data_IF_671724960762
#
_entry.id   IF_671724960762
#
_cell.length_a   1.000
_cell.length_b   1.000
_cell.length_c   1.000
_cell.angle_alpha   90.00
_cell.angle_beta   90.00
_cell.angle_gamma   90.00
#
_symmetry.space_group_name_H-M   'P 1'
#
loop_
_entity.id
_entity.type
_entity.pdbx_description
1 polymer ?
#
# COMPACT_ATOMS: atom_id res chain seq x y z
N UNK A 1 -12.55 -7.22 -17.52
CA UNK A 1 -14.92 -7.44 -17.52
C UNK A 1 -14.58 -8.92 -16.48
N UNK A 2 -15.42 -8.30 -14.96
CA UNK A 2 -15.36 -9.19 -14.04
C UNK A 2 -16.20 -10.62 -14.74
N UNK A 3 -15.60 -11.80 -14.11
CA UNK A 3 -16.01 -12.78 -14.48
C UNK A 3 -16.72 -13.61 -12.91
N UNK A 4 -17.56 -14.23 -12.62
CA UNK A 4 -18.57 -15.11 -11.94
C UNK A 4 -18.80 -16.34 -12.16
N UNK A 5 -17.94 -17.05 -10.97
CA UNK A 5 -18.21 -18.78 -11.17
C UNK A 5 -19.19 -18.82 -9.81
N UNK A 6 -20.62 -19.74 -9.75
CA UNK A 6 -20.99 -20.42 -9.26
C UNK A 6 -21.09 -21.77 -8.91
N UNK A 7 -21.04 -22.47 -7.67
CA UNK A 7 -20.55 -23.75 -7.60
C UNK A 7 -21.54 -23.81 -6.16
N UNK A 8 -22.57 -25.09 -6.14
CA UNK A 8 -23.17 -25.53 -4.91
C UNK A 8 -22.98 -26.34 -4.36
N UNK A 9 -22.11 -26.94 -4.31
CA UNK A 9 -20.91 -27.50 -3.21
C UNK A 9 -19.59 -26.95 -3.37
N UNK A 10 -18.75 -27.98 -2.54
CA UNK A 10 -16.82 -27.96 -2.51
C UNK A 10 -16.42 -28.95 -3.26
N UNK A 11 -16.62 -30.21 -3.78
CA UNK A 11 -16.65 -30.89 -4.32
C UNK A 11 -16.91 -30.47 -6.07
N UNK A 12 -17.56 -29.62 -6.27
CA UNK A 12 -17.92 -29.31 -7.72
C UNK A 12 -17.22 -27.82 -7.83
N UNK A 13 -16.95 -26.94 -6.90
CA UNK A 13 -15.90 -26.24 -7.47
C UNK A 13 -14.56 -26.79 -7.18
N UNK A 14 -13.91 -28.04 -6.88
CA UNK A 14 -13.04 -28.86 -7.29
C UNK A 14 -12.79 -29.39 -8.97
N UNK A 15 -14.23 -29.53 -9.19
CA UNK A 15 -14.29 -30.04 -10.53
C UNK A 15 -13.87 -28.81 -11.61
N UNK A 16 -14.72 -27.85 -11.41
CA UNK A 16 -14.59 -26.55 -11.78
C UNK A 16 -12.98 -26.02 -12.04
N UNK A 17 -12.49 -26.36 -11.43
CA UNK A 17 -11.04 -25.69 -10.77
C UNK A 17 -10.39 -26.79 -11.80
N UNK A 18 -10.41 -28.17 -11.88
CA UNK A 18 -9.43 -29.17 -12.71
C UNK A 18 -9.86 -28.90 -14.30
N UNK A 19 -11.16 -28.52 -14.59
CA UNK A 19 -11.64 -28.53 -16.18
C UNK A 19 -11.04 -27.12 -16.57
N UNK A 20 -10.68 -26.02 -15.57
CA UNK A 20 -10.10 -24.94 -15.86
C UNK A 20 -8.62 -25.21 -15.97
N UNK A 21 -8.37 -25.62 -14.80
CA UNK A 21 -6.21 -26.03 -14.99
C UNK A 21 -6.45 -26.81 -16.36
N UNK A 22 -6.69 -27.72 -16.59
CA UNK A 22 -6.40 -28.39 -17.80
C UNK A 22 -6.03 -28.35 -19.34
N UNK A 23 -6.15 -26.42 -19.86
CA UNK A 23 -5.74 -26.05 -20.60
C UNK A 23 -4.81 -24.77 -20.45
N UNK A 24 -4.65 -24.31 -19.21
CA UNK A 24 -3.37 -24.03 -18.55
C UNK A 24 -1.96 -24.26 -18.01
N UNK A 25 -0.77 -23.31 -18.42
CA UNK A 25 0.33 -23.59 -17.84
C UNK A 25 0.16 -23.77 -15.87
N UNK A 26 1.34 -24.57 -15.76
CA UNK A 26 1.33 -24.86 -14.64
C UNK A 26 1.85 -23.51 -13.74
N UNK A 27 1.57 -23.06 -12.69
CA UNK A 27 1.63 -22.00 -11.62
C UNK A 27 2.94 -21.72 -11.20
N UNK A 28 3.96 -21.01 -11.64
CA UNK A 28 5.17 -20.54 -11.33
C UNK A 28 5.05 -19.74 -9.77
N UNK A 29 5.60 -20.64 -9.11
CA UNK A 29 5.43 -20.10 -7.59
C UNK A 29 6.60 -18.63 -7.74
N UNK A 30 7.67 -19.11 -8.42
CA UNK A 30 8.59 -17.62 -8.31
C UNK A 30 8.09 -16.33 -8.61
N UNK A 31 7.60 -16.74 -9.99
CA UNK A 31 6.91 -15.11 -10.47
C UNK A 31 5.51 -14.81 -9.25
N UNK A 32 4.71 -15.37 -8.75
CA UNK A 32 3.54 -15.49 -8.04
C UNK A 32 3.73 -15.11 -7.02
N UNK A 33 4.85 -15.29 -6.02
CA UNK A 33 5.78 -14.73 -5.09
C UNK A 33 6.08 -12.93 -5.12
N UNK A 34 6.70 -12.72 -6.90
CA UNK A 34 7.52 -11.69 -6.98
C UNK A 34 6.37 -10.52 -7.53
N UNK A 35 5.11 -10.83 -7.57
CA UNK A 35 3.85 -10.18 -8.29
C UNK A 35 3.39 -9.91 -7.08
N UNK A 36 3.51 -10.96 -6.15
CA UNK A 36 2.59 -10.87 -4.42
C UNK A 36 2.92 -9.40 -3.94
N UNK A 37 4.73 -9.17 -3.76
CA UNK A 37 5.28 -8.58 -3.85
C UNK A 37 5.38 -7.14 -4.21
N UNK A 38 5.36 -7.03 -5.74
CA UNK A 38 5.32 -5.99 -6.22
C UNK A 38 3.83 -5.08 -6.50
N UNK A 39 3.10 -6.15 -6.36
CA UNK A 39 1.61 -5.62 -5.99
C UNK A 39 1.76 -4.99 -4.78
N UNK A 40 2.21 -4.03 -4.06
CA UNK A 40 2.26 -3.56 -2.94
C UNK A 40 1.48 -2.06 -3.55
N UNK A 41 0.62 -1.74 -3.22
CA UNK A 41 -0.48 -0.68 -3.59
C UNK A 41 -0.15 0.17 -4.56
N UNK A 42 0.90 0.70 -4.14
CA UNK A 42 2.20 1.72 -4.83
C UNK A 42 1.87 1.34 -6.85
N UNK A 43 2.04 0.40 -6.67
CA UNK A 43 2.45 -0.30 -8.11
C UNK A 43 0.99 0.03 -9.09
N UNK A 44 -0.08 -0.34 -8.16
CA UNK A 44 -1.81 -0.22 -9.03
C UNK A 44 -1.85 1.33 -9.25
N UNK A 45 -1.23 2.37 -8.31
CA UNK A 45 -1.90 3.73 -8.03
C UNK A 45 0.03 4.85 -9.53
N UNK A 46 0.79 4.09 -9.75
CA UNK A 46 1.28 4.50 -10.70
C UNK A 46 1.29 4.28 -12.27
N UNK A 47 0.31 5.30 -12.69
CA UNK A 47 0.04 5.34 -14.18
C UNK A 47 0.83 4.68 -15.32
N UNK A 48 0.51 4.39 -16.72
CA UNK A 48 1.19 3.09 -17.36
C UNK A 48 2.95 4.13 -17.70
N UNK A 49 3.53 5.09 -17.46
CA UNK A 49 4.49 5.68 -17.60
C UNK A 49 5.68 5.72 -16.89
N UNK A 50 6.06 4.91 -15.38
CA UNK A 50 6.88 5.04 -14.88
C UNK A 50 7.29 3.75 -15.47
N UNK A 51 8.18 3.40 -16.33
CA UNK A 51 9.31 2.22 -16.56
C UNK A 51 9.85 2.68 -15.16
N UNK A 52 10.34 1.52 -14.30
CA UNK A 52 10.96 1.21 -13.63
C UNK A 52 12.04 0.42 -15.06
N UNK A 53 13.05 1.39 -15.31
CA UNK A 53 14.14 0.84 -16.09
C UNK A 53 14.72 -0.21 -15.00
N UNK A 54 14.76 -0.73 -16.16
CA UNK A 54 15.33 -2.45 -16.25
C UNK A 54 16.99 -2.23 -17.08
N UNK A 55 17.17 -1.51 -15.81
CA UNK A 55 18.98 -1.41 -15.77
C UNK A 55 19.75 -2.32 -15.66
N UNK A 56 20.01 -2.97 -16.59
CA UNK A 56 21.58 -4.47 -15.62
C UNK A 56 22.32 -3.65 -14.77
N UNK A 57 22.69 -4.25 -13.77
CA UNK A 57 23.60 -3.64 -12.67
C UNK A 57 23.06 -4.87 -11.32
N UNK A 58 24.09 -5.58 -11.50
CA UNK A 58 24.59 -6.60 -10.76
C UNK A 58 24.79 -5.41 -9.39
N UNK A 59 23.90 -5.74 -8.58
CA UNK A 59 23.92 -4.53 -7.20
C UNK A 59 22.64 -5.10 -6.36
N UNK A 60 23.27 -5.18 -5.24
CA UNK A 60 22.15 -5.94 -3.93
C UNK A 60 21.62 -4.13 -3.63
N UNK A 61 20.49 -3.95 -4.37
CA UNK A 61 19.88 -3.31 -4.33
C UNK A 61 18.44 -3.33 -3.60
N UNK A 62 18.92 -3.77 -2.13
CA UNK A 62 17.53 -3.41 -0.92
C UNK A 62 17.02 -1.87 -1.82
N UNK A 63 16.06 -1.82 -2.77
CA UNK A 63 14.61 -1.55 -2.87
C UNK A 63 14.41 -1.51 -1.33
N UNK A 64 14.57 -0.04 -0.65
CA UNK A 64 13.83 0.23 0.56
C UNK A 64 12.62 -0.63 0.68
N UNK A 65 12.46 -1.53 2.03
CA UNK A 65 11.43 -2.67 1.64
C UNK A 65 10.35 -1.76 2.19
N UNK A 66 9.20 -1.07 1.64
CA UNK A 66 8.65 0.19 2.30
C UNK A 66 8.22 -0.37 3.60
N UNK A 67 8.43 0.25 4.26
CA UNK A 67 7.69 0.00 5.73
C UNK A 67 6.36 -0.45 5.66
N UNK A 68 6.08 -1.57 5.50
CA UNK A 68 4.13 -1.75 5.73
C UNK A 68 3.49 -1.56 6.79
N UNK A 69 4.33 -1.94 8.18
CA UNK A 69 3.92 -1.59 9.31
C UNK A 69 3.63 0.26 9.48
N UNK A 70 4.42 0.89 8.87
CA UNK A 70 4.64 1.87 9.29
C UNK A 70 3.64 2.64 7.98
N UNK A 71 3.35 2.51 7.02
CA UNK A 71 2.47 2.62 5.98
C UNK A 71 1.00 2.53 6.33
N UNK A 72 0.89 0.73 6.86
CA UNK A 72 -0.43 0.75 7.90
C UNK A 72 -0.67 1.94 9.11
N UNK A 73 0.26 1.74 9.69
CA UNK A 73 -0.19 3.11 10.96
C UNK A 73 -0.73 4.27 10.07
N UNK A 74 0.01 4.81 9.49
CA UNK A 74 -0.15 5.90 8.83
C UNK A 74 -1.97 5.94 7.75
N UNK A 75 -2.49 5.04 7.32
CA UNK A 75 -3.93 4.43 6.56
C UNK A 75 -4.44 4.29 7.69
N UNK A 76 -4.21 3.93 9.21
CA UNK A 76 -5.07 4.40 10.03
C UNK A 76 -5.40 5.95 10.74
N UNK A 77 -5.07 6.54 10.38
CA UNK A 77 -4.86 7.86 10.97
C UNK A 77 -5.87 8.82 10.43
N UNK A 78 -6.65 9.58 10.81
CA UNK A 78 -7.79 10.26 10.34
C UNK A 78 -8.00 11.21 8.96
N UNK A 79 -8.33 10.88 7.92
CA UNK A 79 -8.32 11.40 6.80
C UNK A 79 -6.69 10.77 5.55
N UNK A 80 -6.27 10.27 6.67
CA UNK A 80 -5.17 9.97 5.50
C UNK A 80 -5.54 9.03 4.60
N UNK A 81 -5.21 9.29 3.39
CA UNK A 81 -5.41 8.00 1.65
C UNK A 81 -4.37 7.73 1.53
N UNK A 82 -3.77 6.62 1.07
CA UNK A 82 -3.32 6.36 0.22
C UNK A 82 -1.90 7.26 -0.53
N UNK A 83 -2.37 8.03 -0.83
CA UNK A 83 -1.68 9.60 -1.57
C UNK A 83 -1.02 9.67 -0.41
N UNK A 84 -1.38 10.24 0.45
CA UNK A 84 -1.33 11.32 1.59
C UNK A 84 -0.38 10.80 2.63
N UNK A 85 -0.40 9.00 2.75
CA UNK A 85 0.74 8.31 3.59
C UNK A 85 2.31 8.66 2.22
N UNK A 86 2.13 8.63 1.41
CA UNK A 86 3.05 8.16 0.41
C UNK A 86 3.93 9.43 0.60
N UNK A 87 3.13 10.85 0.57
CA UNK A 87 3.45 11.99 0.80
C UNK A 87 4.43 12.27 1.98
N UNK A 88 3.79 11.55 2.74
CA UNK A 88 4.10 11.98 4.34
C UNK A 88 5.74 11.18 4.25
N UNK A 89 5.51 9.61 4.18
CA UNK A 89 6.50 8.59 4.09
C UNK A 89 8.12 9.46 3.30
N UNK A 90 8.02 9.85 2.27
CA UNK A 90 8.63 10.95 1.63
C UNK A 90 8.96 11.89 2.18
N UNK A 91 8.76 12.65 2.90
CA UNK A 91 8.72 13.91 3.14
C UNK A 91 9.65 13.74 4.52
N UNK A 92 9.01 12.77 5.86
CA UNK A 92 9.22 12.35 6.99
C UNK A 92 9.84 10.92 7.63
N UNK A 93 10.80 11.29 8.23
CA UNK A 93 11.47 9.72 8.52
C UNK A 93 10.86 9.29 9.49
N UNK A 94 10.32 9.86 10.21
CA UNK A 94 9.54 9.07 12.12
C UNK A 94 8.22 9.60 11.88
N UNK A 95 7.67 9.05 12.40
CA UNK A 95 5.77 8.71 12.72
C UNK A 95 6.14 10.35 14.50
N UNK A 96 7.66 10.12 14.99
CA UNK A 96 8.00 11.35 15.81
C UNK A 96 8.00 12.86 14.91
N UNK A 97 8.74 12.57 14.56
CA UNK A 97 8.65 14.08 13.53
C UNK A 97 7.21 14.43 13.08
N UNK A 98 6.21 13.68 12.04
CA UNK A 98 5.53 13.51 11.97
C UNK A 98 4.40 14.33 13.12
N UNK A 99 4.45 13.76 14.28
CA UNK A 99 3.44 14.37 15.35
C UNK A 99 3.97 16.08 15.81
N UNK A 100 5.36 16.17 15.54
CA UNK A 100 5.54 17.11 15.56
C UNK A 100 5.78 18.68 14.88
N UNK A 101 5.15 18.38 13.65
CA UNK A 101 4.89 19.06 12.58
C UNK A 101 3.96 20.39 13.25
N UNK A 102 3.75 21.40 12.64
CA UNK A 102 2.95 22.33 12.57
C UNK A 102 1.96 22.19 12.28
N UNK A 103 0.38 22.93 11.86
CA UNK A 103 -0.62 22.31 11.15
C UNK A 103 -0.36 22.97 9.68
N UNK A 104 0.55 24.17 9.91
CA UNK A 104 0.34 24.32 7.85
C UNK A 104 1.70 23.49 7.25
N UNK A 105 2.42 22.99 8.23
CA UNK A 105 3.59 21.90 7.45
C UNK A 105 2.62 20.49 7.41
N UNK A 106 1.93 20.02 7.89
CA UNK A 106 0.96 18.63 7.87
C UNK A 106 0.12 19.10 6.89
N UNK A 107 -0.97 20.65 6.66
CA UNK A 107 -1.11 20.93 5.75
C UNK A 107 -0.63 20.62 4.17
N UNK A 108 0.59 21.10 4.04
CA UNK A 108 1.87 21.06 2.85
C UNK A 108 1.58 19.88 2.60
N UNK A 109 2.14 18.66 3.33
CA UNK A 109 2.38 17.57 3.25
C UNK A 109 1.35 16.66 2.93
N UNK A 110 0.54 16.02 4.23
CA UNK A 110 -1.07 15.41 3.67
C UNK A 110 -1.81 16.01 3.21
N UNK A 111 -2.18 17.27 2.79
CA UNK A 111 -2.94 17.94 2.23
C UNK A 111 -3.86 18.67 2.98
N UNK A 112 -4.93 19.99 2.71
CA UNK A 112 -5.29 20.74 3.45
C UNK A 112 -6.50 19.76 4.62
N UNK A 113 -7.42 18.86 4.40
CA UNK A 113 -8.06 18.28 5.10
C UNK A 113 -7.47 17.13 5.64
N UNK A 114 -6.64 16.40 5.16
CA UNK A 114 -5.69 15.21 5.82
C UNK A 114 -4.72 15.81 7.03
N UNK A 115 -4.32 16.95 6.75
CA UNK A 115 -2.97 17.85 7.55
C UNK A 115 -3.90 18.48 8.88
N UNK A 116 -5.38 19.00 8.43
CA UNK A 116 -5.95 19.16 9.51
C UNK A 116 -6.26 18.57 10.69
N UNK A 117 -6.98 17.57 10.20
CA UNK A 117 -7.52 16.02 10.87
C UNK A 117 -5.84 16.07 11.55
N UNK A 118 -4.86 15.53 11.15
CA UNK A 118 -3.65 15.16 11.63
C UNK A 118 -3.32 15.78 12.91
N UNK A 119 -3.05 17.31 12.61
CA UNK A 119 -2.80 18.03 13.49
C UNK A 119 -4.00 18.15 14.76
N UNK A 120 -5.34 17.98 14.41
CA UNK A 120 -6.39 18.20 15.69
C UNK A 120 -5.78 16.58 16.08
N UNK A 121 -5.85 15.45 16.01
CA UNK A 121 -5.67 14.15 16.26
C UNK A 121 -4.77 14.72 17.27
N UNK A 122 -3.55 14.62 16.92
CA UNK A 122 -2.24 14.92 17.79
C UNK A 122 -2.28 15.62 18.78
N UNK A 123 -3.06 16.63 19.04
CA UNK A 123 -3.03 17.99 19.70
C UNK A 123 -4.78 17.57 20.48
N UNK A 124 -5.42 16.43 20.34
CA UNK A 124 -6.95 15.77 21.57
C UNK A 124 -6.25 14.74 22.25
N UNK A 125 -5.29 13.94 21.57
CA UNK A 125 -5.10 13.09 22.84
C UNK A 125 -4.62 13.41 24.14
N UNK A 126 -3.86 14.57 24.04
CA UNK A 126 -2.77 15.11 25.15
C UNK A 126 -4.28 16.09 26.02
N UNK A 127 -5.62 16.13 25.49
CA UNK A 127 -6.33 16.76 26.56
C UNK A 127 -7.32 15.57 27.18
N UNK A 128 -7.17 14.42 27.13
CA UNK A 128 -8.13 12.85 27.63
C UNK A 128 -7.15 12.35 28.43
N UNK A 129 -6.06 12.61 29.19
CA UNK A 129 -5.50 11.75 29.86
C UNK A 129 -5.43 12.68 31.25
N UNK A 130 -6.08 13.63 32.04
CA UNK A 130 -6.01 14.57 32.82
C UNK A 130 -7.34 14.01 33.75
#
# INVERSE_FOLDING_TARGET
>A
MLRILWAKSPHETLRIFQDLKKNHKEVDVDKAVEVGRNESLDSLFQGPNVVSGKNDSTGEEEEDEVNEAARDVLLRLPGVTVQAARRIMEQVDSLAELADLSRDELRKIAGPVAGQKLFTFFRQEQSSRE
#
